data_IF_160086797201
#
_entry.id   IF_160086797201
#
_cell.length_a   1.000
_cell.length_b   1.000
_cell.length_c   1.000
_cell.angle_alpha   90.00
_cell.angle_beta   90.00
_cell.angle_gamma   90.00
#
_symmetry.space_group_name_H-M   'P 1'
#
loop_
_entity.id
_entity.type
_entity.pdbx_description
1 polymer ?
#
# COMPACT_ATOMS: atom_id res chain seq x y z
N UNK A 1 -18.99 -38.53 -30.88
CA UNK A 1 -19.60 -38.22 -29.89
C UNK A 1 -18.54 -38.39 -28.36
N UNK A 2 -17.93 -39.29 -28.19
CA UNK A 2 -17.45 -39.68 -27.39
C UNK A 2 -15.93 -38.74 -27.20
N UNK A 3 -15.31 -38.30 -28.72
CA UNK A 3 -14.55 -36.99 -28.96
C UNK A 3 -15.11 -36.00 -28.15
N UNK A 4 -16.04 -35.23 -28.80
CA UNK A 4 -16.66 -33.91 -28.42
C UNK A 4 -16.44 -33.62 -26.88
N UNK A 5 -16.87 -34.68 -26.25
CA UNK A 5 -16.97 -34.45 -24.73
C UNK A 5 -15.71 -34.94 -23.91
N UNK A 6 -14.65 -35.30 -24.99
CA UNK A 6 -13.39 -35.37 -24.17
C UNK A 6 -12.71 -33.44 -24.81
N UNK A 7 -12.77 -33.15 -25.60
CA UNK A 7 -12.86 -31.91 -25.85
C UNK A 7 -13.22 -30.98 -24.90
N UNK A 8 -14.59 -31.13 -25.05
CA UNK A 8 -15.26 -29.81 -23.97
C UNK A 8 -15.18 -30.03 -22.71
N UNK A 9 -14.22 -31.03 -21.71
CA UNK A 9 -13.65 -31.31 -20.55
C UNK A 9 -12.57 -30.67 -20.80
N UNK A 10 -11.56 -30.99 -21.59
CA UNK A 10 -10.37 -30.13 -21.72
C UNK A 10 -10.63 -28.71 -21.67
N UNK A 11 -11.51 -28.13 -22.11
CA UNK A 11 -11.71 -26.92 -22.17
C UNK A 11 -12.38 -26.22 -20.86
N UNK A 12 -12.93 -27.03 -20.42
CA UNK A 12 -13.43 -26.65 -18.61
C UNK A 12 -12.23 -26.75 -17.98
N UNK A 13 -11.19 -27.49 -18.25
CA UNK A 13 -9.94 -28.09 -17.10
C UNK A 13 -9.42 -26.30 -17.49
N UNK A 14 -9.20 -26.15 -18.52
CA UNK A 14 -8.06 -24.86 -19.03
C UNK A 14 -8.79 -23.62 -18.63
N UNK A 15 -10.01 -23.82 -18.55
CA UNK A 15 -10.52 -22.40 -18.28
C UNK A 15 -10.20 -22.28 -16.65
N UNK A 16 -10.78 -23.05 -15.66
CA UNK A 16 -10.60 -23.39 -14.49
C UNK A 16 -9.10 -23.00 -14.00
N UNK A 17 -8.06 -23.54 -14.75
CA UNK A 17 -6.68 -23.33 -14.49
C UNK A 17 -6.37 -21.65 -14.63
N UNK A 18 -7.00 -21.42 -15.79
CA UNK A 18 -6.77 -19.47 -16.13
C UNK A 18 -7.31 -18.61 -15.11
N UNK A 19 -8.75 -19.17 -14.69
CA UNK A 19 -9.22 -18.32 -13.44
C UNK A 19 -8.29 -18.12 -12.41
N UNK A 20 -7.71 -18.94 -11.57
CA UNK A 20 -7.24 -18.91 -10.78
C UNK A 20 -5.96 -18.51 -10.72
N UNK A 21 -5.04 -18.13 -11.81
CA UNK A 21 -3.79 -17.60 -12.01
C UNK A 21 -4.27 -15.95 -12.55
N UNK A 22 -5.62 -15.86 -12.96
CA UNK A 22 -5.84 -14.33 -12.83
C UNK A 22 -6.12 -13.97 -11.31
N UNK A 23 -6.26 -14.38 -10.80
CA UNK A 23 -6.77 -14.12 -9.81
C UNK A 23 -5.44 -13.77 -9.00
N UNK A 24 -4.30 -14.66 -8.81
CA UNK A 24 -3.24 -14.40 -8.35
C UNK A 24 -2.48 -13.07 -9.32
N UNK A 25 -2.60 -12.96 -10.27
CA UNK A 25 -2.03 -12.10 -11.37
C UNK A 25 -2.45 -10.59 -10.50
N UNK A 26 -3.94 -10.35 -10.62
CA UNK A 26 -4.47 -9.38 -9.75
C UNK A 26 -4.00 -8.93 -8.49
N UNK A 27 -3.73 -9.83 -7.34
CA UNK A 27 -3.59 -9.57 -6.09
C UNK A 27 -1.95 -9.36 -6.15
N UNK A 28 -0.80 -9.49 -7.12
CA UNK A 28 0.56 -9.31 -7.33
C UNK A 28 0.30 -7.92 -7.98
N UNK A 29 -0.20 -7.46 -8.87
CA UNK A 29 -0.57 -5.98 -9.06
C UNK A 29 -1.07 -5.15 -8.48
N UNK A 30 -1.82 -5.34 -7.36
CA UNK A 30 -2.39 -4.65 -6.64
C UNK A 30 -1.36 -4.41 -4.86
N UNK A 31 -0.72 -5.56 -4.71
CA UNK A 31 0.42 -5.92 -3.96
C UNK A 31 2.08 -4.82 -4.45
N UNK A 32 2.26 -4.87 -5.94
CA UNK A 32 3.16 -3.92 -6.34
C UNK A 32 2.65 -2.54 -6.54
N UNK A 33 1.58 -2.01 -6.66
CA UNK A 33 0.96 -0.63 -6.09
C UNK A 33 1.04 -0.07 -4.86
N UNK A 34 1.06 -1.38 -4.14
CA UNK A 34 1.24 -0.86 -2.72
C UNK A 34 2.50 -0.46 -2.16
N UNK A 35 3.27 -1.11 -3.06
CA UNK A 35 4.75 -1.16 -2.17
C UNK A 35 5.07 0.01 -2.52
N UNK A 36 4.49 0.77 -4.07
CA UNK A 36 4.90 1.58 -4.54
C UNK A 36 4.50 3.05 -3.63
N UNK A 37 3.29 2.82 -3.30
CA UNK A 37 2.40 4.10 -2.70
C UNK A 37 3.21 3.96 -1.22
N UNK A 38 3.47 3.28 -0.69
CA UNK A 38 4.30 3.15 0.66
C UNK A 38 5.38 3.93 0.36
N UNK A 39 6.09 3.51 -0.81
CA UNK A 39 7.66 4.33 -1.47
C UNK A 39 7.32 5.83 -1.56
N UNK A 40 6.43 5.97 -1.98
CA UNK A 40 6.14 7.21 -2.61
C UNK A 40 5.55 8.32 -1.45
N UNK A 41 5.21 7.51 -0.41
CA UNK A 41 4.75 8.46 0.85
C UNK A 41 6.09 8.46 1.73
N UNK A 42 6.93 7.31 2.18
CA UNK A 42 7.91 7.51 2.80
C UNK A 42 8.93 8.68 2.19
N UNK A 43 8.98 8.36 1.27
CA UNK A 43 10.54 9.00 0.53
C UNK A 43 9.59 10.53 0.46
N UNK A 44 8.27 10.94 0.36
CA UNK A 44 7.82 12.36 0.26
C UNK A 44 7.96 12.92 2.08
N UNK A 45 7.50 12.09 3.04
CA UNK A 45 8.04 12.07 4.28
C UNK A 45 9.95 12.47 4.65
N UNK A 46 10.70 11.48 4.16
CA UNK A 46 11.82 11.99 4.39
C UNK A 46 12.46 13.57 3.50
N UNK A 47 12.00 13.89 2.57
CA UNK A 47 11.88 15.34 2.05
C UNK A 47 11.52 16.21 2.38
N UNK A 48 10.62 15.76 2.84
CA UNK A 48 9.65 16.96 3.77
C UNK A 48 10.66 17.47 5.31
N UNK A 49 11.26 16.18 5.75
CA UNK A 49 12.52 16.07 6.77
C UNK A 49 13.39 17.43 6.27
N UNK A 50 14.14 16.94 5.24
CA UNK A 50 15.29 17.25 4.83
C UNK A 50 14.74 18.35 4.58
N UNK A 51 13.97 19.23 3.98
CA UNK A 51 13.44 20.62 3.69
C UNK A 51 13.59 21.42 5.15
N UNK A 52 12.62 20.86 5.97
CA UNK A 52 12.05 21.31 6.82
C UNK A 52 12.63 21.42 8.57
N UNK A 53 13.43 20.39 8.33
CA UNK A 53 13.67 19.67 9.74
C UNK A 53 13.12 18.95 10.46
N UNK A 54 11.58 19.15 10.34
CA UNK A 54 10.57 18.40 11.25
C UNK A 54 9.75 17.58 10.39
N UNK A 55 8.91 16.55 10.86
CA UNK A 55 7.87 15.51 10.49
C UNK A 55 7.05 16.40 10.06
N UNK A 56 6.05 16.11 9.08
CA UNK A 56 4.98 16.98 8.44
C UNK A 56 3.49 16.18 9.66
N UNK A 57 2.75 17.00 9.98
CA UNK A 57 1.58 16.80 11.00
C UNK A 57 0.84 15.99 10.72
N UNK A 58 0.75 15.80 9.37
CA UNK A 58 -0.31 15.11 8.63
C UNK A 58 0.09 14.69 7.70
N UNK A 59 -0.23 13.49 6.61
CA UNK A 59 -0.15 13.04 5.00
C UNK A 59 -0.59 14.52 4.25
N UNK A 60 -1.76 14.92 4.63
CA UNK A 60 -2.50 15.88 3.93
C UNK A 60 -1.18 16.89 3.74
N UNK A 61 -0.20 17.44 5.17
CA UNK A 61 0.38 18.23 5.09
C UNK A 61 1.44 18.37 3.39
N UNK A 62 1.71 17.03 3.15
CA UNK A 62 2.30 16.70 2.63
C UNK A 62 2.06 16.97 1.26
N UNK A 63 0.52 17.26 1.24
CA UNK A 63 0.10 17.80 -0.61
C UNK A 63 0.00 19.16 -0.79
N UNK A 64 -0.47 19.45 0.68
CA UNK A 64 -0.49 21.38 0.47
C UNK A 64 0.99 22.05 0.47
N UNK A 65 1.96 21.24 0.96
CA UNK A 65 3.48 21.55 0.63
C UNK A 65 4.23 21.01 -0.29
N UNK A 66 3.44 20.48 -1.64
CA UNK A 66 4.01 20.42 -2.89
C UNK A 66 4.67 19.02 -2.69
N UNK A 67 4.73 18.33 -1.72
CA UNK A 67 5.31 16.71 -2.03
C UNK A 67 4.78 15.36 -2.76
N UNK A 68 3.49 15.83 -2.52
CA UNK A 68 2.98 14.87 -3.10
C UNK A 68 1.56 15.75 -4.07
N UNK A 69 1.33 15.17 -4.92
CA UNK A 69 0.34 15.48 -5.82
C UNK A 69 -1.60 15.75 -5.12
N UNK A 70 -1.30 14.50 -4.27
CA UNK A 70 -2.58 13.60 -3.78
C UNK A 70 -1.75 12.37 -2.71
N UNK A 71 -2.74 12.46 -2.43
CA UNK A 71 -2.53 11.40 -1.03
C UNK A 71 -2.89 9.64 -1.67
N UNK A 72 -1.86 8.66 -2.20
CA UNK A 72 -2.62 8.03 -3.07
C UNK A 72 -3.75 6.77 -2.50
N UNK A 73 -4.43 6.58 -3.12
CA UNK A 73 -5.00 5.68 -1.95
C UNK A 73 -4.96 3.82 -2.47
N UNK A 74 -4.67 3.26 -1.19
CA UNK A 74 -4.53 1.99 -0.73
C UNK A 74 -5.21 1.09 -1.83
N UNK A 75 -4.79 0.48 -2.77
CA UNK A 75 -5.17 -0.67 -3.24
C UNK A 75 -6.05 -1.60 -2.60
N UNK A 76 -6.08 -2.50 -1.77
CA UNK A 76 -6.49 -3.15 -1.00
C UNK A 76 -8.08 -2.76 -0.04
N UNK A 77 -7.90 -1.37 0.38
CA UNK A 77 -8.91 -0.61 0.69
C UNK A 77 -9.78 0.04 -0.08
N UNK A 78 -9.25 0.84 -0.69
CA UNK A 78 -9.94 1.42 -1.98
C UNK A 78 -10.09 3.18 -0.86
N UNK A 79 -9.22 3.20 -0.20
CA UNK A 79 -9.22 4.76 0.21
C UNK A 79 -7.94 5.16 0.54
N UNK A 80 -7.86 6.84 0.55
CA UNK A 80 -6.62 7.39 0.57
C UNK A 80 -7.04 7.85 2.11
N UNK A 81 -7.40 7.01 3.00
CA UNK A 81 -7.82 7.70 4.61
C UNK A 81 -7.27 6.97 5.42
N UNK A 82 -7.07 5.39 5.18
CA UNK A 82 -6.99 3.86 5.64
C UNK A 82 -5.22 4.10 5.89
N UNK A 83 -4.58 5.20 5.73
CA UNK A 83 -3.27 4.50 6.26
C UNK A 83 -3.00 4.91 7.41
N UNK A 84 -2.26 3.94 7.83
CA UNK A 84 -1.71 4.23 9.33
C UNK A 84 -0.63 4.86 9.63
N UNK A 85 -0.43 6.12 10.22
CA UNK A 85 0.72 6.82 10.85
C UNK A 85 1.45 6.39 11.94
N UNK A 86 2.84 6.33 11.76
CA UNK A 86 3.58 6.14 12.42
C UNK A 86 4.36 7.78 13.36
N UNK A 87 3.75 7.68 14.56
CA UNK A 87 4.14 9.16 14.68
C UNK A 87 5.72 8.74 15.09
N UNK A 88 6.70 10.11 14.95
CA UNK A 88 8.32 10.45 15.33
C UNK A 88 8.23 10.27 16.69
N UNK A 89 9.17 9.91 17.12
CA UNK A 89 9.68 9.89 18.92
C UNK A 89 9.79 11.71 19.09
N UNK A 90 9.33 11.85 20.55
CA UNK A 90 9.25 13.29 20.61
C UNK A 90 10.04 13.85 21.18
N UNK A 91 10.90 15.35 20.57
CA UNK A 91 11.42 16.13 21.16
C UNK A 91 11.97 16.34 22.60
N UNK A 92 12.98 15.56 22.69
CA UNK A 92 13.38 15.75 24.61
C UNK A 92 13.38 17.50 24.58
N UNK A 93 13.97 18.37 23.94
CA UNK A 93 14.22 19.64 24.08
C UNK A 93 12.62 20.52 23.63
N UNK A 94 11.34 19.89 23.12
CA UNK A 94 10.54 20.70 22.93
C UNK A 94 8.79 19.37 23.21
N UNK A 95 8.31 19.16 24.84
CA UNK A 95 8.12 18.26 24.55
C UNK A 95 6.87 18.19 24.43
N UNK A 96 6.42 19.97 24.57
CA UNK A 96 5.03 20.19 24.17
C UNK A 96 4.55 20.43 22.90
N UNK A 97 5.97 20.07 21.63
CA UNK A 97 5.34 19.94 20.48
C UNK A 97 5.28 18.63 19.77
N UNK A 98 3.54 18.31 19.32
CA UNK A 98 3.18 16.88 18.95
C UNK A 98 4.20 16.24 17.51
N UNK A 99 4.78 14.81 17.99
CA UNK A 99 5.33 14.30 17.21
C UNK A 99 5.06 14.32 15.34
N UNK A 100 5.33 14.38 14.62
CA UNK A 100 4.71 14.37 12.75
C UNK A 100 4.95 13.34 12.88
N UNK A 101 4.46 13.02 11.85
CA UNK A 101 4.25 11.41 11.37
C UNK A 101 5.80 11.00 10.08
N UNK A 102 6.23 10.03 11.16
CA UNK A 102 7.01 9.14 10.69
C UNK A 102 7.54 8.66 9.72
N UNK A 103 6.44 7.43 9.85
CA UNK A 103 6.43 6.20 8.92
C UNK A 103 4.74 6.28 8.20
N UNK A 104 4.38 5.30 7.23
CA UNK A 104 2.96 5.29 7.15
C UNK A 104 3.29 3.84 7.25
N UNK A 105 1.92 2.85 7.28
CA UNK A 105 1.73 1.52 7.01
C UNK A 105 0.26 1.29 6.17
N UNK A 106 0.36 0.33 5.70
CA UNK A 106 -0.64 -0.08 4.89
C UNK A 106 -1.89 -0.16 6.02
N UNK A 107 -3.56 0.49 5.77
CA UNK A 107 -4.71 0.33 6.94
C UNK A 107 -5.19 -1.44 6.21
N UNK A 108 -4.95 -2.24 5.31
CA UNK A 108 -5.23 -3.24 4.71
C UNK A 108 -5.02 -4.43 6.22
N UNK A 109 -6.33 -5.50 5.32
CA UNK A 109 -6.47 -6.51 6.87
C UNK A 109 -5.45 -7.61 6.34
N UNK A 110 -5.34 -7.30 5.32
CA UNK A 110 -5.09 -8.80 4.49
C UNK A 110 -3.51 -9.28 4.46
N UNK A 111 -3.60 -10.58 4.19
CA UNK A 111 -2.44 -10.95 4.45
C UNK A 111 -1.95 -11.13 2.58
N UNK A 112 -0.67 -11.11 2.27
CA UNK A 112 0.17 -10.83 1.18
C UNK A 112 0.08 -12.50 0.62
N UNK A 113 0.91 -12.60 -1.13
CA UNK A 113 0.85 -13.62 -1.10
C UNK A 113 2.35 -14.66 -0.81
N UNK A 114 3.22 -13.78 0.06
CA UNK A 114 4.07 -14.51 0.71
C UNK A 114 3.75 -14.66 2.43
N UNK A 115 2.73 -14.50 2.31
CA UNK A 115 2.46 -14.72 3.71
C UNK A 115 2.27 -13.58 5.01
N UNK A 116 3.11 -12.64 4.75
CA UNK A 116 3.55 -11.67 5.48
C UNK A 116 2.07 -10.48 5.09
N UNK A 117 1.54 -10.29 6.67
CA UNK A 117 0.71 -8.71 6.78
C UNK A 117 1.07 -7.40 6.03
N UNK A 118 -0.09 -7.10 5.32
CA UNK A 118 0.25 -5.82 4.51
C UNK A 118 0.84 -4.32 5.97
N UNK A 119 -0.11 -4.30 6.40
CA UNK A 119 -0.14 -3.86 7.83
C UNK A 119 1.22 -3.67 8.39
N UNK A 120 2.06 -4.51 8.21
CA UNK A 120 3.40 -4.91 8.83
C UNK A 120 4.13 -4.43 7.47
N UNK A 121 4.33 -4.10 6.37
CA UNK A 121 4.67 -4.11 5.45
C UNK A 121 5.94 -3.02 5.83
N UNK A 122 7.45 -2.95 5.90
CA UNK A 122 8.27 -1.67 5.68
C UNK A 122 8.82 -0.97 4.13
#
# INVERSE_FOLDING_TARGET
>A
MLELMVVMTLIVVLATMGMTQYKSSQIYAKEAVLKEDLFRLRDAIDQFYADKGTYPSTLDTLVSDGYLRKVPDDPFTKSNSSWQTVPAEPDPNNPTVEPGVYDVKSGADGTALDGTKYSEWD
#
